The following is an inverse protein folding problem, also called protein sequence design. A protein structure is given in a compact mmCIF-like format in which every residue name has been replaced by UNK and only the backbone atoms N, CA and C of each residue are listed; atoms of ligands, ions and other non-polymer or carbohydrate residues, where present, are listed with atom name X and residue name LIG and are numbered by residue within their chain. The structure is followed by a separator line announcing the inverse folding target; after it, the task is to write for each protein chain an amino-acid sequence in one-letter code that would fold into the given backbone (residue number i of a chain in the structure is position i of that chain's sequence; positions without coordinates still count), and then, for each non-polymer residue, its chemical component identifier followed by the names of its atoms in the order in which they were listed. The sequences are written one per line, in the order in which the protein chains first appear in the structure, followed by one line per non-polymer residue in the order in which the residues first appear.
data_IF_283132398202
#
_entry.id   IF_283132398202
#
_cell.length_a   1.000
_cell.length_b   1.000
_cell.length_c   1.000
_cell.angle_alpha   90.00
_cell.angle_beta   90.00
_cell.angle_gamma   90.00
#
_symmetry.space_group_name_H-M   'P 1'
#
loop_
_entity.id
_entity.type
_entity.pdbx_description
1 polymer ?
#
# COMPACT_ATOMS: atom_id res chain seq x y z
N UNK A 1 10.99 -14.31 30.16
CA UNK A 1 11.19 -13.63 28.85
C UNK A 1 10.25 -12.88 28.28
N UNK A 2 10.23 -12.00 28.33
CA UNK A 2 8.97 -11.00 28.17
C UNK A 2 8.42 -10.07 26.65
N UNK A 3 7.98 -10.90 25.89
CA UNK A 3 7.91 -10.49 24.44
C UNK A 3 7.48 -9.08 24.18
N UNK A 4 8.18 -7.98 24.02
CA UNK A 4 8.43 -6.56 23.82
C UNK A 4 7.60 -7.16 22.23
N UNK A 5 6.37 -6.73 22.75
CA UNK A 5 5.09 -6.60 21.69
C UNK A 5 5.91 -5.17 21.17
N UNK A 6 6.28 -4.98 20.02
CA UNK A 6 6.85 -3.61 19.43
C UNK A 6 5.68 -2.59 19.19
N UNK A 7 5.01 -2.12 19.75
CA UNK A 7 3.87 -0.95 19.63
C UNK A 7 4.58 -0.17 18.22
N UNK A 8 4.26 -0.74 17.54
CA UNK A 8 5.01 0.25 15.97
C UNK A 8 4.21 1.25 16.16
N UNK A 9 4.43 2.62 16.29
CA UNK A 9 3.77 3.60 16.91
C UNK A 9 3.43 4.49 15.19
N UNK A 10 2.33 4.74 15.27
CA UNK A 10 2.15 5.65 13.64
C UNK A 10 2.90 6.59 13.10
N UNK A 11 3.81 7.03 14.05
CA UNK A 11 5.02 7.38 13.20
C UNK A 11 5.96 6.69 12.96
N UNK A 12 6.11 5.46 13.34
CA UNK A 12 7.21 4.48 12.93
C UNK A 12 6.80 4.24 11.31
N UNK A 13 5.05 4.10 11.22
CA UNK A 13 4.41 3.74 9.88
C UNK A 13 4.46 4.61 8.73
N UNK A 14 4.30 6.02 9.40
CA UNK A 14 4.87 7.41 8.20
C UNK A 14 6.38 7.20 7.78
N UNK A 15 7.17 6.83 8.74
CA UNK A 15 8.68 6.27 8.28
C UNK A 15 8.97 5.81 7.70
N UNK A 16 7.82 4.27 7.35
CA UNK A 16 8.33 3.27 6.53
C UNK A 16 8.21 3.93 4.88
N UNK A 17 7.28 5.04 4.55
CA UNK A 17 7.51 5.56 3.23
C UNK A 17 8.55 6.40 2.58
N UNK A 18 9.47 6.26 3.69
CA UNK A 18 10.61 7.14 3.12
C UNK A 18 12.13 5.71 3.17
N UNK A 19 11.43 4.48 3.29
CA UNK A 19 12.52 3.80 3.60
C UNK A 19 12.83 2.35 2.21
N UNK A 20 13.18 1.86 2.28
CA UNK A 20 13.59 0.68 0.59
C UNK A 20 12.39 -0.12 1.09
N UNK A 21 11.54 -0.32 2.26
CA UNK A 21 10.44 -0.70 2.01
C UNK A 21 9.42 -0.95 1.80
N UNK A 22 8.89 0.83 1.30
CA UNK A 22 7.85 0.93 0.57
C UNK A 22 7.98 0.97 -1.16
N UNK A 23 9.75 0.95 -1.57
CA UNK A 23 10.04 1.00 -2.75
C UNK A 23 9.57 -0.61 -2.92
N UNK A 24 10.18 -1.99 -2.02
CA UNK A 24 9.69 -2.67 -2.25
C UNK A 24 8.25 -3.35 -2.59
N UNK A 25 7.67 -2.68 -1.43
CA UNK A 25 5.79 -2.81 -1.55
C UNK A 25 5.37 -2.42 -2.62
N UNK A 26 5.70 -1.52 -3.51
CA UNK A 26 5.43 -0.71 -4.52
C UNK A 26 5.67 -1.27 -5.81
N UNK A 27 6.94 -1.98 -6.01
CA UNK A 27 7.37 -2.26 -7.33
C UNK A 27 7.15 -4.46 -7.04
N UNK A 28 7.04 -4.73 -6.10
CA UNK A 28 6.81 -5.88 -6.14
C UNK A 28 4.90 -6.31 -5.06
N UNK A 29 4.96 -6.37 -4.01
CA UNK A 29 4.04 -6.65 -3.36
C UNK A 29 2.56 -5.93 -3.92
N UNK A 30 2.39 -4.88 -4.34
CA UNK A 30 1.39 -4.37 -4.36
C UNK A 30 0.70 -4.06 -5.84
N UNK A 31 1.56 -4.70 -7.09
CA UNK A 31 1.38 -5.06 -8.30
C UNK A 31 0.33 -6.54 -7.95
N UNK A 32 1.35 -7.71 -7.66
CA UNK A 32 0.69 -8.74 -7.08
C UNK A 32 -0.66 -9.21 -6.72
N UNK A 33 -0.77 -8.53 -5.51
CA UNK A 33 -2.11 -7.62 -5.05
C UNK A 33 -3.29 -7.48 -5.80
N UNK A 34 -2.92 -6.39 -6.15
CA UNK A 34 -3.79 -5.73 -7.52
C UNK A 34 -4.63 -6.62 -8.56
N UNK A 35 -3.60 -7.45 -8.99
CA UNK A 35 -3.90 -8.45 -10.16
C UNK A 35 -4.53 -9.67 -9.98
N UNK A 36 -4.97 -9.75 -8.61
CA UNK A 36 -5.85 -10.82 -7.72
C UNK A 36 -6.69 -10.02 -7.49
N UNK A 37 -7.23 -9.03 -6.99
CA UNK A 37 -8.39 -8.50 -6.72
C UNK A 37 -9.61 -8.35 -7.74
N UNK A 38 -10.93 -8.90 -7.38
CA UNK A 38 -12.19 -8.94 -8.53
C UNK A 38 -12.22 -7.56 -8.85
N UNK A 39 -12.25 -6.36 -8.09
CA UNK A 39 -12.50 -5.13 -8.19
C UNK A 39 -11.93 -4.29 -9.44
N UNK A 40 -10.03 -5.08 -8.92
CA UNK A 40 -9.27 -3.93 -10.09
C UNK A 40 -9.60 -4.04 -12.06
N UNK A 41 -9.74 -3.11 -12.49
CA UNK A 41 -10.18 -2.86 -13.32
C UNK A 41 -10.06 -3.22 -14.90
N UNK A 42 -8.05 -2.65 -14.57
CA UNK A 42 -7.87 -3.01 -15.54
C UNK A 42 -6.66 -4.24 -15.88
N UNK A 43 -7.07 -4.95 -15.47
CA UNK A 43 -6.81 -6.78 -15.91
C UNK A 43 -6.04 -7.46 -17.03
N UNK A 44 -6.58 -6.51 -18.19
CA UNK A 44 -5.71 -6.63 -19.47
C UNK A 44 -5.03 -6.05 -19.79
N UNK A 45 -4.14 -4.46 -18.54
CA UNK A 45 -3.40 -4.14 -18.89
C UNK A 45 -1.99 -4.38 -17.78
N UNK A 46 -0.97 -3.64 -18.28
CA UNK A 46 -0.09 -4.38 -17.30
C UNK A 46 0.57 -2.60 -16.37
N UNK A 47 0.56 -3.06 -15.51
CA UNK A 47 1.05 -2.05 -14.09
C UNK A 47 2.56 -1.62 -14.57
N UNK A 48 3.11 -0.92 -15.42
CA UNK A 48 4.43 -0.23 -15.53
C UNK A 48 4.73 0.50 -14.12
N UNK A 49 4.05 1.41 -13.31
CA UNK A 49 4.38 1.86 -11.92
C UNK A 49 2.93 1.85 -11.31
N UNK A 50 3.73 1.51 -9.84
CA UNK A 50 3.00 2.16 -8.93
C UNK A 50 3.74 2.67 -7.52
N UNK A 51 3.05 4.08 -7.14
CA UNK A 51 3.29 4.75 -5.62
C UNK A 51 2.34 4.93 -5.36
N UNK A 52 2.51 4.73 -3.55
CA UNK A 52 1.56 5.35 -2.66
C UNK A 52 1.88 7.06 -2.68
N UNK A 53 1.00 7.76 -2.84
CA UNK A 53 0.60 9.43 -3.51
C UNK A 53 -0.05 9.45 -1.80
N UNK A 54 -0.64 9.02 -1.33
CA UNK A 54 -0.75 9.58 0.33
C UNK A 54 -1.52 8.10 0.72
N UNK A 55 -1.35 8.44 2.60
CA UNK A 55 -1.95 7.58 3.80
C UNK A 55 -2.48 8.23 4.49
N UNK A 56 -3.52 7.53 5.12
CA UNK A 56 -4.68 8.23 6.30
C UNK A 56 -4.53 7.15 7.15
N UNK A 57 -4.12 6.99 8.12
CA UNK A 57 -4.06 6.17 9.70
C UNK A 57 -5.30 6.71 10.73
N UNK A 58 -6.57 6.68 10.99
CA UNK A 58 -7.15 7.05 11.70
C UNK A 58 -6.78 6.91 13.18
N UNK A 59 -6.68 8.16 14.12
CA UNK A 59 -6.44 7.55 15.39
C UNK A 59 -6.77 6.23 16.11
N UNK A 60 -7.81 6.27 16.09
CA UNK A 60 -8.49 4.71 17.03
C UNK A 60 -8.37 3.84 15.89
N UNK A 61 -7.93 3.88 14.73
CA UNK A 61 -7.68 2.49 13.99
C UNK A 61 -6.93 1.54 13.82
N UNK A 62 -7.08 0.73 13.71
CA UNK A 62 -6.21 -0.63 13.49
C UNK A 62 -5.93 -1.11 12.23
N UNK A 63 -5.85 0.27 11.54
CA UNK A 63 -5.81 0.01 10.00
C UNK A 63 -5.21 1.58 9.37
N UNK A 64 -4.36 1.15 8.58
CA UNK A 64 -4.09 2.56 7.53
C UNK A 64 -4.69 1.90 6.40
N UNK A 65 -5.04 3.23 5.48
CA UNK A 65 -6.07 3.58 4.67
C UNK A 65 -4.75 3.81 3.91
N UNK A 66 -4.50 3.32 2.14
CA UNK A 66 -3.38 3.85 1.61
C UNK A 66 -4.10 3.84 0.05
N UNK A 67 -3.73 5.28 -0.22
CA UNK A 67 -4.14 5.47 -1.56
C UNK A 67 -2.94 5.58 -3.21
N UNK A 68 -3.45 4.76 -3.79
CA UNK A 68 -2.04 4.36 -5.22
C UNK A 68 -2.50 4.78 -6.33
N UNK A 69 -1.95 5.28 -6.64
CA UNK A 69 -1.50 5.92 -8.19
C UNK A 69 -1.07 4.97 -9.11
N UNK A 70 -1.52 4.40 -9.81
CA UNK A 70 -1.47 2.98 -10.60
C UNK A 70 -1.42 3.30 -12.23
N UNK A 71 -0.03 3.54 -12.88
CA UNK A 71 0.33 3.83 -14.32
C UNK A 71 0.31 2.66 -14.76
N UNK A 72 -0.61 2.66 -15.74
CA UNK A 72 -0.75 1.42 -16.67
C UNK A 72 -0.38 1.42 -17.95
N UNK A 73 -0.22 0.30 -18.63
CA UNK A 73 0.54 0.12 -20.15
C UNK A 73 -0.63 1.44 -20.95
N UNK A 74 -0.35 1.73 -22.18
CA UNK A 74 -1.23 2.30 -23.08
C UNK A 74 -1.41 4.51 -22.42
N UNK A 75 -0.44 4.56 -21.18
CA UNK A 75 -0.47 5.70 -20.83
C UNK A 75 -1.65 5.99 -19.89
N UNK A 76 -2.64 5.03 -19.48
CA UNK A 76 -3.86 4.93 -18.25
C UNK A 76 -3.42 4.86 -17.11
N UNK A 77 -3.88 5.74 -16.49
CA UNK A 77 -3.60 6.31 -15.18
C UNK A 77 -4.87 6.03 -14.21
N UNK A 78 -4.79 5.56 -13.28
CA UNK A 78 -5.78 5.16 -12.41
C UNK A 78 -5.50 4.79 -10.62
N UNK A 79 -6.03 5.10 -9.92
CA UNK A 79 -5.97 5.40 -8.42
C UNK A 79 -6.83 4.64 -7.76
N UNK A 80 -6.35 3.92 -6.99
CA UNK A 80 -6.69 2.82 -5.70
C UNK A 80 -6.47 2.77 -4.60
N UNK A 81 -7.60 2.91 -3.86
CA UNK A 81 -8.09 3.10 -2.03
C UNK A 81 -7.54 1.34 -1.76
N UNK A 82 -6.88 1.00 -0.96
CA UNK A 82 -6.27 -0.26 -0.21
C UNK A 82 -6.48 0.52 1.33
N UNK A 83 -7.37 -0.92 2.28
CA UNK A 83 -6.71 -0.96 3.43
C UNK A 83 -6.35 -2.18 4.06
N UNK A 84 -4.86 -1.70 4.46
CA UNK A 84 -4.04 -2.15 5.71
C UNK A 84 -4.70 -2.72 6.49
N UNK A 85 -5.08 -3.78 7.32
CA UNK A 85 -5.29 -4.58 8.42
C UNK A 85 -4.11 -4.36 9.34
N UNK A 86 -3.83 -3.88 10.33
CA UNK A 86 -2.49 -4.26 11.16
C UNK A 86 -3.66 -5.33 12.05
N UNK A 87 -2.91 -6.37 12.14
CA UNK A 87 -3.24 -7.51 13.51
C UNK A 87 -2.63 -6.92 14.68
N UNK A 88 -2.64 -5.89 15.06
CA UNK A 88 -2.94 -5.53 16.71
C UNK A 88 -3.40 -6.46 17.43
#
# INVERSE_FOLDING_TARGET
MSEAMQSFSLHAFSDLFNTPFLSHLERKLLPQYLERQQWFASKALTIKRLKVIEHFIPSDAHFALLIHETELSRQHMEHYFYRSRSNF
#
